data_IF_364442968598
#
_entry.id   IF_364442968598
#
_cell.length_a   1.000
_cell.length_b   1.000
_cell.length_c   1.000
_cell.angle_alpha   90.00
_cell.angle_beta   90.00
_cell.angle_gamma   90.00
#
_symmetry.space_group_name_H-M   'P 1'
#
loop_
_entity.id
_entity.type
_entity.pdbx_description
1 polymer ?
#
# COMPACT_ATOMS: atom_id res chain seq x y z
N UNK A 1 -9.64 -3.24 -69.22
CA UNK A 1 -8.52 -4.34 -69.32
C UNK A 1 -7.45 -3.08 -68.70
N UNK A 2 -7.60 -3.57 -67.32
CA UNK A 2 -6.79 -3.11 -66.24
C UNK A 2 -7.02 -3.71 -65.40
N UNK A 3 -6.38 -4.60 -64.49
CA UNK A 3 -6.86 -5.73 -63.52
C UNK A 3 -5.73 -4.94 -62.25
N UNK A 4 -6.91 -4.99 -61.07
CA UNK A 4 -6.75 -4.73 -59.65
C UNK A 4 -5.38 -5.73 -59.17
N UNK A 5 -4.59 -4.67 -58.57
CA UNK A 5 -3.73 -5.43 -56.95
C UNK A 5 -4.34 -4.66 -55.73
N UNK A 6 -4.90 -5.24 -55.02
CA UNK A 6 -5.37 -4.51 -54.11
C UNK A 6 -4.47 -5.52 -53.18
N UNK A 7 -3.46 -5.00 -52.77
CA UNK A 7 -2.56 -5.78 -51.41
C UNK A 7 -3.47 -5.91 -50.33
N UNK A 8 -3.77 -6.61 -49.86
CA UNK A 8 -4.24 -7.12 -48.52
C UNK A 8 -3.03 -6.96 -47.56
N UNK A 9 -2.97 -5.77 -46.63
CA UNK A 9 -2.53 -5.93 -45.16
C UNK A 9 -3.28 -6.92 -44.46
N UNK A 10 -3.31 -7.99 -44.42
CA UNK A 10 -3.50 -9.07 -43.02
C UNK A 10 -2.85 -8.14 -41.90
N UNK A 11 -3.18 -7.57 -40.82
CA UNK A 11 -2.47 -6.99 -39.87
C UNK A 11 -3.01 -8.59 -38.57
N UNK A 12 -2.45 -9.86 -38.61
CA UNK A 12 -2.01 -10.82 -37.95
C UNK A 12 -1.92 -10.18 -36.45
N UNK A 13 -3.43 -9.68 -36.03
CA UNK A 13 -3.23 -9.75 -34.29
C UNK A 13 -3.16 -11.34 -34.35
N UNK A 14 -2.09 -11.66 -33.40
CA UNK A 14 -1.89 -12.83 -32.90
C UNK A 14 -2.11 -12.43 -31.35
N UNK A 15 -3.41 -12.61 -31.29
CA UNK A 15 -4.20 -12.47 -29.93
C UNK A 15 -3.46 -14.36 -29.46
N UNK A 16 -2.32 -13.93 -28.57
CA UNK A 16 -1.57 -14.77 -28.16
C UNK A 16 -2.76 -15.21 -26.89
N UNK A 17 -3.66 -16.01 -27.36
CA UNK A 17 -4.94 -17.00 -26.52
C UNK A 17 -3.44 -17.43 -25.76
N UNK A 18 -3.22 -17.52 -24.49
CA UNK A 18 -3.07 -18.13 -23.37
C UNK A 18 -3.91 -19.22 -23.35
N UNK A 19 -3.45 -20.62 -23.73
CA UNK A 19 -3.89 -21.79 -23.91
C UNK A 19 -3.91 -21.65 -22.34
N UNK A 20 -5.06 -21.76 -21.46
CA UNK A 20 -5.08 -22.61 -20.47
C UNK A 20 -4.98 -23.70 -20.90
N UNK A 21 -3.72 -24.54 -20.87
CA UNK A 21 -3.82 -25.78 -20.68
C UNK A 21 -4.48 -26.00 -19.52
N UNK A 22 -5.46 -26.88 -19.88
CA UNK A 22 -6.57 -27.17 -18.55
C UNK A 22 -5.52 -28.10 -17.65
N UNK A 23 -5.70 -27.89 -16.42
CA UNK A 23 -5.66 -28.60 -15.94
C UNK A 23 -6.53 -29.08 -14.59
N UNK A 24 -6.69 -30.22 -14.72
CA UNK A 24 -8.13 -30.40 -14.06
C UNK A 24 -7.37 -30.94 -12.13
N UNK A 25 -7.65 -29.74 -11.92
CA UNK A 25 -7.62 -30.04 -10.24
C UNK A 25 -6.33 -29.05 -9.72
N UNK A 26 -5.87 -30.11 -8.58
CA UNK A 26 -5.40 -29.81 -7.98
C UNK A 26 -3.56 -29.14 -8.25
N UNK A 27 -3.09 -28.45 -7.89
CA UNK A 27 -1.86 -27.43 -8.68
C UNK A 27 -0.79 -28.43 -7.58
N UNK A 28 0.35 -28.90 -8.10
CA UNK A 28 1.08 -29.50 -7.35
C UNK A 28 2.69 -28.45 -7.33
N UNK A 29 3.52 -28.40 -6.52
CA UNK A 29 4.96 -27.76 -6.26
C UNK A 29 5.49 -27.33 -7.53
N UNK A 30 5.54 -28.35 -8.30
CA UNK A 30 6.56 -28.20 -10.20
C UNK A 30 5.82 -27.21 -10.59
N UNK A 31 4.06 -27.54 -10.83
CA UNK A 31 3.65 -27.12 -11.66
C UNK A 31 2.99 -25.65 -11.29
N UNK A 32 3.42 -25.14 -9.86
CA UNK A 32 3.05 -23.51 -9.14
C UNK A 32 4.70 -22.98 -9.38
N UNK A 33 5.58 -23.38 -9.25
CA UNK A 33 6.85 -23.02 -9.75
C UNK A 33 7.15 -22.85 -11.21
N UNK A 34 6.44 -23.59 -12.00
CA UNK A 34 6.75 -23.21 -13.43
C UNK A 34 6.17 -22.07 -13.84
N UNK A 35 4.65 -21.97 -13.41
CA UNK A 35 3.76 -21.02 -13.12
C UNK A 35 4.65 -19.81 -12.91
N UNK A 36 5.02 -19.75 -11.72
CA UNK A 36 5.42 -18.48 -10.81
C UNK A 36 6.97 -18.20 -12.10
N UNK A 37 7.85 -19.04 -12.46
CA UNK A 37 8.79 -18.82 -13.17
C UNK A 37 8.26 -17.83 -14.39
N UNK A 38 7.11 -18.32 -15.48
CA UNK A 38 6.60 -17.81 -16.26
C UNK A 38 6.00 -16.79 -15.91
N UNK A 39 5.69 -16.26 -15.37
CA UNK A 39 5.07 -15.23 -14.95
C UNK A 39 5.93 -13.71 -14.64
N UNK A 40 6.77 -14.36 -13.89
CA UNK A 40 8.10 -13.26 -13.46
C UNK A 40 9.58 -13.05 -14.44
N UNK A 41 8.84 -13.76 -15.37
CA UNK A 41 9.59 -13.72 -16.71
C UNK A 41 9.07 -12.64 -17.51
N UNK A 42 7.80 -12.95 -17.47
CA UNK A 42 6.90 -12.10 -18.31
C UNK A 42 7.17 -10.75 -17.86
N UNK A 43 6.67 -10.11 -16.46
CA UNK A 43 6.90 -9.45 -15.70
C UNK A 43 8.55 -8.29 -15.99
N UNK A 44 9.57 -9.28 -15.85
CA UNK A 44 10.83 -8.43 -16.49
C UNK A 44 10.87 -8.19 -17.60
N UNK A 45 10.48 -8.62 -18.39
CA UNK A 45 10.64 -8.20 -19.68
C UNK A 45 9.34 -6.79 -20.07
N UNK A 46 8.92 -6.64 -19.33
CA UNK A 46 8.02 -5.88 -19.24
C UNK A 46 8.78 -4.57 -18.12
N UNK A 47 9.49 -4.77 -17.22
CA UNK A 47 10.42 -3.79 -16.80
C UNK A 47 9.65 -3.66 -15.37
N UNK A 48 8.78 -4.60 -14.46
CA UNK A 48 8.50 -4.75 -13.55
C UNK A 48 9.38 -5.54 -12.36
N UNK A 49 10.15 -6.72 -13.07
CA UNK A 49 10.97 -7.13 -12.14
C UNK A 49 12.55 -7.00 -12.73
N UNK A 50 12.80 -6.18 -12.08
CA UNK A 50 14.03 -5.62 -13.16
C UNK A 50 15.29 -6.86 -12.65
N UNK A 51 15.93 -7.32 -11.99
CA UNK A 51 16.43 -8.08 -11.60
C UNK A 51 16.34 -9.80 -12.30
N UNK A 52 15.70 -10.35 -13.40
CA UNK A 52 14.80 -11.52 -13.46
C UNK A 52 14.82 -12.18 -14.58
N UNK A 53 15.56 -11.40 -15.43
CA UNK A 53 15.25 -11.78 -17.08
C UNK A 53 15.74 -12.95 -17.16
N UNK A 54 16.64 -13.82 -16.63
CA UNK A 54 16.94 -15.22 -16.42
C UNK A 54 16.42 -15.76 -16.46
N UNK A 55 15.42 -16.17 -15.17
CA UNK A 55 15.45 -16.37 -13.64
C UNK A 55 14.83 -17.75 -14.28
N UNK A 56 15.46 -18.78 -13.13
CA UNK A 56 14.65 -20.17 -13.76
C UNK A 56 14.16 -21.08 -12.37
N UNK A 57 13.39 -21.94 -12.76
CA UNK A 57 12.47 -22.57 -11.62
C UNK A 57 13.47 -23.12 -10.43
N UNK A 58 13.93 -23.43 -10.91
CA UNK A 58 15.28 -23.76 -9.80
C UNK A 58 15.57 -22.50 -9.11
N UNK A 59 15.68 -21.50 -9.19
CA UNK A 59 16.07 -20.37 -8.97
C UNK A 59 15.23 -19.54 -7.50
N UNK A 60 13.94 -20.22 -7.80
CA UNK A 60 12.78 -20.13 -6.92
C UNK A 60 12.98 -20.47 -5.64
N UNK A 61 12.70 -20.08 -4.23
CA UNK A 61 13.14 -20.53 -3.43
C UNK A 61 11.49 -20.83 -2.40
N UNK A 62 11.02 -22.18 -2.94
CA UNK A 62 9.94 -21.99 -1.50
C UNK A 62 9.83 -22.13 -0.52
N UNK A 63 8.95 -21.04 0.88
CA UNK A 63 9.07 -20.59 1.42
C UNK A 63 7.82 -20.60 2.34
N UNK A 64 6.54 -21.41 1.47
CA UNK A 64 5.54 -22.06 2.16
C UNK A 64 4.51 -22.54 1.34
N UNK A 65 4.00 -23.38 1.63
CA UNK A 65 3.01 -24.37 0.71
C UNK A 65 1.96 -24.68 1.85
N UNK A 66 0.68 -24.14 1.54
CA UNK A 66 -0.39 -24.07 2.56
C UNK A 66 -1.20 -25.49 2.32
N UNK A 67 -0.94 -25.83 3.13
CA UNK A 67 -1.67 -27.41 3.04
C UNK A 67 -3.50 -27.22 2.88
N UNK A 68 -3.71 -28.07 2.11
CA UNK A 68 -5.91 -28.06 2.18
C UNK A 68 -6.17 -28.64 3.15
N UNK A 69 -6.97 -27.87 4.08
CA UNK A 69 -7.81 -28.78 4.32
C UNK A 69 -8.94 -29.49 4.11
N UNK A 70 -9.64 -29.23 3.19
CA UNK A 70 -10.67 -29.63 2.03
C UNK A 70 -9.96 -30.61 1.43
N UNK A 71 -9.19 -30.99 1.22
CA UNK A 71 -8.58 -32.54 -0.16
C UNK A 71 -7.25 -32.80 0.54
N UNK A 72 -7.14 -34.12 0.99
CA UNK A 72 -6.09 -34.62 1.31
C UNK A 72 -4.88 -34.28 0.29
N UNK A 73 -3.71 -34.10 1.10
CA UNK A 73 -2.60 -33.97 -0.09
C UNK A 73 -2.46 -32.54 -0.97
N UNK A 74 -3.56 -32.15 -1.13
CA UNK A 74 -3.40 -30.96 -2.04
C UNK A 74 -3.33 -29.52 -1.22
N UNK A 75 -2.62 -28.56 -1.89
CA UNK A 75 -2.25 -27.12 -1.24
C UNK A 75 -3.25 -26.20 -1.85
N UNK A 76 -3.44 -25.46 -0.47
CA UNK A 76 -4.36 -24.16 -1.23
C UNK A 76 -3.59 -23.00 -1.90
N UNK A 77 -1.89 -22.82 -1.66
CA UNK A 77 -1.16 -22.42 -2.25
C UNK A 77 -0.01 -22.09 -1.92
N UNK A 78 1.18 -21.97 -2.78
CA UNK A 78 2.63 -21.39 -2.77
C UNK A 78 2.80 -20.30 -2.77
N UNK A 79 3.80 -20.16 -2.18
CA UNK A 79 4.49 -19.14 -2.10
C UNK A 79 6.14 -19.26 -2.35
N UNK A 80 6.82 -18.49 -3.36
CA UNK A 80 8.41 -18.26 -3.64
C UNK A 80 8.52 -16.96 -2.90
N UNK A 81 10.12 -17.11 -2.67
CA UNK A 81 10.76 -16.07 -2.98
C UNK A 81 11.68 -16.00 -3.94
N UNK A 82 12.28 -15.19 -4.69
CA UNK A 82 12.77 -14.73 -6.32
C UNK A 82 14.08 -14.26 -5.71
N UNK A 83 15.54 -14.57 -5.99
CA UNK A 83 16.52 -13.89 -6.03
C UNK A 83 16.38 -12.49 -5.94
N UNK A 84 17.38 -11.67 -5.35
CA UNK A 84 17.95 -10.20 -5.60
C UNK A 84 16.47 -9.55 -5.27
N UNK A 85 15.31 -10.70 -4.49
CA UNK A 85 14.31 -9.68 -3.95
C UNK A 85 12.92 -10.02 -4.94
N UNK A 86 11.60 -9.80 -3.92
CA UNK A 86 10.88 -10.22 -4.58
C UNK A 86 10.10 -11.28 -4.22
N UNK A 87 8.95 -11.68 -4.73
CA UNK A 87 8.32 -13.03 -4.06
C UNK A 87 6.89 -12.79 -4.96
N UNK A 88 6.70 -14.43 -4.96
CA UNK A 88 5.07 -14.69 -5.83
C UNK A 88 4.37 -16.02 -5.07
N UNK A 89 3.24 -15.86 -5.29
CA UNK A 89 2.66 -16.48 -4.28
C UNK A 89 1.66 -17.19 -5.67
N UNK A 90 1.16 -18.67 -5.94
CA UNK A 90 0.30 -19.11 -6.76
C UNK A 90 -0.31 -20.16 -5.99
N UNK A 91 -1.88 -20.08 -6.93
CA UNK A 91 -2.95 -21.20 -6.01
C UNK A 91 -2.16 -22.51 -6.70
N UNK A 92 -3.06 -23.30 -5.61
CA UNK A 92 -3.11 -24.12 -5.23
C UNK A 92 -4.05 -25.08 -6.11
N UNK A 93 -5.06 -24.44 -7.20
CA UNK A 93 -5.94 -25.11 -7.67
C UNK A 93 -6.31 -24.27 -9.16
N UNK A 94 -6.55 -25.31 -10.26
CA UNK A 94 -6.37 -24.08 -11.77
C UNK A 94 -7.38 -23.42 -12.19
N UNK A 95 -8.75 -23.63 -11.49
CA UNK A 95 -9.75 -22.83 -11.73
C UNK A 95 -9.35 -21.41 -11.02
N UNK A 96 -8.86 -21.63 -10.34
CA UNK A 96 -8.16 -20.01 -9.22
C UNK A 96 -7.32 -19.49 -10.65
N UNK A 97 -7.37 -18.13 -10.23
CA UNK A 97 -6.18 -17.24 -10.55
C UNK A 97 -4.67 -17.61 -10.35
N UNK A 98 -4.07 -18.21 -11.74
CA UNK A 98 -2.75 -18.78 -11.17
C UNK A 98 -1.98 -17.81 -10.06
N UNK A 99 -1.81 -16.84 -10.26
CA UNK A 99 -1.14 -15.33 -9.35
C UNK A 99 -2.05 -15.21 -8.57
N UNK A 100 -1.62 -14.91 -7.07
CA UNK A 100 -2.70 -14.73 -6.18
C UNK A 100 -2.03 -13.71 -5.33
N UNK A 101 -1.04 -13.38 -5.92
CA UNK A 101 0.03 -12.20 -5.30
C UNK A 101 1.33 -12.16 -5.44
N UNK A 102 1.80 -10.99 -5.81
CA UNK A 102 3.43 -10.68 -6.04
C UNK A 102 3.95 -9.17 -6.02
N UNK A 103 5.20 -8.80 -5.16
CA UNK A 103 6.37 -8.14 -5.00
C UNK A 103 7.31 -8.21 -6.02
N UNK A 104 7.98 -7.10 -6.55
CA UNK A 104 9.43 -6.95 -6.90
C UNK A 104 10.26 -6.70 -6.01
N UNK A 105 10.01 -6.49 -4.84
CA UNK A 105 10.61 -5.93 -3.57
C UNK A 105 10.15 -6.87 -2.27
N UNK A 106 11.25 -6.91 -1.96
CA UNK A 106 11.43 -7.51 -0.15
C UNK A 106 11.54 -9.15 -0.55
N UNK A 107 11.12 -10.04 0.66
CA UNK A 107 10.91 -11.33 0.58
C UNK A 107 9.88 -11.88 1.64
N UNK A 108 9.34 -12.96 1.59
CA UNK A 108 8.35 -13.26 2.35
C UNK A 108 8.48 -14.14 4.17
N UNK A 109 8.26 -14.18 4.99
CA UNK A 109 8.78 -14.82 5.85
C UNK A 109 7.27 -14.96 6.73
N UNK A 110 6.77 -16.46 6.64
CA UNK A 110 5.53 -16.96 7.01
C UNK A 110 5.65 -17.06 8.47
N UNK A 111 6.47 -16.80 9.00
CA UNK A 111 6.62 -17.33 10.87
C UNK A 111 5.96 -15.20 10.96
N UNK A 112 6.54 -14.15 10.61
CA UNK A 112 6.32 -12.78 10.58
C UNK A 112 5.29 -11.99 9.52
N UNK A 113 4.49 -12.92 9.38
CA UNK A 113 3.39 -12.27 8.20
C UNK A 113 2.34 -11.33 9.20
N UNK A 114 2.20 -9.68 8.74
CA UNK A 114 0.72 -8.94 9.28
C UNK A 114 -0.14 -9.40 9.17
N UNK A 115 -1.00 -9.42 10.33
CA UNK A 115 -2.40 -9.47 10.58
C UNK A 115 -3.50 -9.86 9.08
N UNK A 116 -3.26 -8.81 8.71
CA UNK A 116 -3.74 -8.12 7.24
C UNK A 116 -3.63 -9.08 6.13
N UNK A 117 -1.96 -9.28 6.11
CA UNK A 117 -1.69 -10.51 4.70
C UNK A 117 -1.97 -11.84 5.28
N UNK A 118 -2.59 -12.35 6.44
CA UNK A 118 -3.19 -13.78 7.09
C UNK A 118 -4.55 -13.56 6.51
N UNK A 119 -5.11 -12.51 7.29
CA UNK A 119 -6.25 -12.30 6.88
C UNK A 119 -7.06 -12.67 5.22
N UNK A 120 -6.38 -11.69 4.42
CA UNK A 120 -6.38 -11.63 2.96
C UNK A 120 -6.33 -12.88 2.76
N UNK A 121 -5.31 -14.23 2.99
CA UNK A 121 -4.88 -15.27 2.47
C UNK A 121 -5.35 -16.57 2.82
N UNK A 122 -6.24 -15.81 4.27
CA UNK A 122 -7.64 -16.66 4.71
C UNK A 122 -8.38 -16.47 3.82
N UNK A 123 -8.65 -15.67 3.55
CA UNK A 123 -10.08 -15.43 2.44
C UNK A 123 -9.68 -16.25 0.96
N UNK A 124 -8.44 -16.36 0.65
CA UNK A 124 -7.92 -17.27 -0.70
C UNK A 124 -7.99 -18.75 -0.41
N UNK A 125 -7.60 -19.00 0.69
CA UNK A 125 -7.50 -19.93 1.13
C UNK A 125 -8.88 -20.64 1.24
N UNK A 126 -10.10 -20.19 1.71
CA UNK A 126 -11.59 -20.54 1.89
C UNK A 126 -11.94 -20.67 0.05
N UNK A 127 -11.72 -19.81 -0.52
CA UNK A 127 -12.33 -19.40 -1.75
C UNK A 127 -11.88 -21.12 -2.94
N UNK A 128 -10.27 -21.06 -2.73
CA UNK A 128 -9.52 -22.51 -2.66
C UNK A 128 -10.02 -23.60 -2.52
N UNK A 129 -10.67 -24.06 -1.64
CA UNK A 129 -11.13 -24.84 -0.77
C UNK A 129 -12.42 -25.51 -0.92
N UNK A 130 -13.03 -24.36 -1.10
CA UNK A 130 -14.20 -24.37 -2.13
C UNK A 130 -14.22 -24.89 -3.80
N UNK A 131 -13.50 -24.26 -4.66
CA UNK A 131 -13.31 -24.87 -5.63
C UNK A 131 -12.83 -26.63 -5.96
N UNK A 132 -11.96 -26.53 -5.01
CA UNK A 132 -11.48 -27.91 -4.87
C UNK A 132 -12.35 -29.03 -4.40
N UNK A 133 -12.92 -28.85 -3.80
CA UNK A 133 -14.33 -29.56 -3.42
C UNK A 133 -15.17 -29.61 -4.41
N UNK A 134 -15.63 -28.34 -5.32
CA UNK A 134 -16.95 -28.10 -5.74
C UNK A 134 -16.89 -29.28 -7.23
N UNK A 135 -17.57 -30.03 -7.43
CA UNK A 135 -17.70 -31.02 -8.54
C UNK A 135 -19.33 -30.38 -8.88
N UNK A 136 -20.05 -29.59 -8.96
CA UNK A 136 -21.31 -29.15 -9.62
C UNK A 136 -20.36 -28.72 -11.22
N UNK A 137 -20.86 -28.45 -13.01
CA UNK A 137 -20.55 -28.13 -14.13
C UNK A 137 -21.32 -26.79 -14.13
N UNK A 138 -22.12 -25.85 -13.20
CA UNK A 138 -22.64 -24.76 -13.21
C UNK A 138 -21.61 -23.61 -13.23
N UNK A 139 -20.38 -23.55 -12.80
CA UNK A 139 -19.59 -22.73 -12.78
C UNK A 139 -18.85 -22.53 -14.15
N UNK A 140 -18.41 -21.08 -14.29
CA UNK A 140 -17.65 -20.76 -15.54
C UNK A 140 -17.06 -19.60 -14.81
N UNK A 141 -15.98 -19.13 -15.81
CA UNK A 141 -14.71 -18.40 -15.20
C UNK A 141 -15.61 -16.76 -15.57
N UNK A 142 -14.88 -16.23 -14.41
CA UNK A 142 -15.53 -14.97 -14.26
C UNK A 142 -15.04 -14.33 -15.51
N UNK A 143 -15.99 -12.59 -16.65
CA UNK A 143 -15.31 -12.39 -17.77
C UNK A 143 -13.80 -11.03 -16.81
N UNK A 144 -13.16 -12.02 -17.46
CA UNK A 144 -11.60 -11.44 -17.63
C UNK A 144 -11.50 -10.00 -18.34
N UNK A 145 -11.17 -9.10 -17.22
CA UNK A 145 -10.98 -7.82 -17.71
C UNK A 145 -9.78 -7.76 -17.86
N UNK A 146 -9.90 -7.02 -19.44
CA UNK A 146 -8.72 -6.78 -20.55
C UNK A 146 -7.70 -6.12 -19.77
N UNK A 147 -6.56 -5.87 -20.35
CA UNK A 147 -5.40 -5.35 -19.56
C UNK A 147 -5.54 -3.85 -20.29
N UNK A 148 -5.52 -2.96 -19.35
CA UNK A 148 -5.79 -1.82 -19.11
C UNK A 148 -4.07 -0.85 -18.91
N UNK A 149 -3.93 0.45 -18.58
CA UNK A 149 -2.97 0.85 -17.97
C UNK A 149 -2.49 0.48 -16.63
N UNK A 150 -1.37 0.73 -16.38
CA UNK A 150 -0.74 0.41 -14.70
C UNK A 150 -1.05 1.63 -14.38
N UNK A 151 -2.19 1.79 -12.84
CA UNK A 151 -2.06 3.02 -12.22
C UNK A 151 -1.10 2.75 -10.90
N UNK A 152 -0.72 3.76 -10.77
CA UNK A 152 0.10 3.84 -9.23
C UNK A 152 1.41 3.12 -9.22
N UNK A 153 1.95 2.47 -8.25
CA UNK A 153 1.46 2.83 -6.73
C UNK A 153 1.74 3.86 -5.90
N UNK A 154 0.49 4.96 -5.80
CA UNK A 154 0.84 6.26 -5.17
C UNK A 154 1.47 6.48 -4.19
N UNK A 155 1.94 5.54 -2.95
CA UNK A 155 1.99 5.83 -1.52
C UNK A 155 3.40 5.28 -1.99
N UNK A 156 4.15 5.84 -1.70
CA UNK A 156 5.86 6.01 -1.53
C UNK A 156 6.65 5.74 -0.15
N UNK A 157 5.88 6.33 0.99
CA UNK A 157 6.11 5.42 2.11
C UNK A 157 5.70 4.60 2.23
N UNK A 158 7.08 3.60 3.48
CA UNK A 158 6.53 2.64 3.99
C UNK A 158 6.17 2.22 5.77
N UNK A 159 5.48 3.15 6.00
CA UNK A 159 5.51 3.23 7.52
C UNK A 159 4.85 1.62 8.39
N UNK A 160 5.29 1.79 9.46
CA UNK A 160 4.77 0.99 10.68
C UNK A 160 4.19 1.45 11.73
N UNK A 161 4.25 0.67 12.66
CA UNK A 161 3.32 1.15 13.92
C UNK A 161 4.63 1.34 15.08
N UNK A 162 5.43 1.09 14.92
CA UNK A 162 6.66 0.66 16.30
C UNK A 162 7.30 2.09 15.99
N UNK A 163 8.42 1.96 16.11
CA UNK A 163 9.66 3.22 16.11
C UNK A 163 9.94 3.07 14.95
N UNK A 164 9.83 5.10 14.88
CA UNK A 164 9.75 6.17 15.42
C UNK A 164 8.15 6.41 15.46
N UNK A 165 7.30 5.91 15.00
CA UNK A 165 6.01 6.22 14.57
C UNK A 165 5.60 6.54 16.21
N UNK A 166 5.75 5.52 16.80
CA UNK A 166 4.81 5.71 18.12
C UNK A 166 5.73 6.75 19.43
N UNK A 167 6.13 7.78 19.15
CA UNK A 167 7.17 7.97 19.36
C UNK A 167 6.09 9.20 20.83
N UNK A 168 5.08 9.47 20.18
CA UNK A 168 4.04 10.26 21.02
C UNK A 168 3.27 9.44 21.11
N UNK A 169 3.05 8.32 21.10
CA UNK A 169 1.81 7.65 21.82
C UNK A 169 1.52 7.11 23.03
N UNK A 170 0.56 7.00 23.75
CA UNK A 170 0.28 6.59 25.33
C UNK A 170 1.47 5.55 25.51
N UNK A 171 2.09 5.44 26.91
CA UNK A 171 2.69 4.85 27.81
C UNK A 171 2.16 4.00 28.59
N UNK A 172 2.06 2.69 28.76
CA UNK A 172 1.43 1.44 29.38
C UNK A 172 2.41 0.59 29.90
N UNK A 173 2.38 0.12 31.15
CA UNK A 173 2.78 -0.18 31.92
C UNK A 173 4.98 0.15 31.61
N UNK A 174 5.18 0.96 31.23
CA UNK A 174 6.62 1.36 30.75
C UNK A 174 6.59 0.80 29.24
N UNK A 175 6.06 0.43 28.87
CA UNK A 175 5.79 0.32 27.40
C UNK A 175 4.96 1.49 26.27
N UNK A 176 5.42 1.42 25.19
CA UNK A 176 4.77 2.52 23.94
C UNK A 176 3.45 1.83 23.56
N UNK A 177 2.31 2.25 23.25
CA UNK A 177 1.45 1.91 22.74
C UNK A 177 1.79 1.55 21.28
N UNK A 178 1.27 0.91 20.46
CA UNK A 178 1.50 0.78 19.53
C UNK A 178 0.80 1.95 18.41
N UNK A 179 0.92 2.23 17.03
CA UNK A 179 0.45 3.79 16.16
C UNK A 179 -1.13 3.25 16.16
N UNK A 180 -1.11 1.87 15.21
CA UNK A 180 -2.75 1.08 15.21
C UNK A 180 -2.17 1.48 13.42
N UNK A 181 -2.96 0.55 12.96
CA UNK A 181 -2.95 0.23 11.33
C UNK A 181 -4.26 1.19 10.90
N UNK A 182 -5.12 1.95 11.53
CA UNK A 182 -6.30 2.92 11.13
C UNK A 182 -5.63 4.33 11.09
N UNK A 183 -4.45 4.83 11.97
CA UNK A 183 -4.07 5.64 12.22
C UNK A 183 -2.79 5.77 11.14
N UNK A 184 -2.10 4.72 11.32
CA UNK A 184 -0.91 4.41 10.15
C UNK A 184 -1.25 4.45 8.64
N UNK A 185 -2.18 4.21 8.19
CA UNK A 185 -3.04 4.21 6.60
C UNK A 185 -3.34 5.68 6.87
N UNK A 186 -4.25 6.26 7.60
CA UNK A 186 -4.44 7.58 7.68
C UNK A 186 -3.28 8.79 7.33
N UNK A 187 -2.30 8.63 8.24
CA UNK A 187 -0.91 9.16 8.45
C UNK A 187 -0.30 9.45 6.92
N UNK A 188 -0.13 7.90 6.32
CA UNK A 188 0.53 7.91 5.15
C UNK A 188 -0.48 8.76 3.79
N UNK A 189 -1.73 8.51 4.07
CA UNK A 189 -2.63 9.29 2.84
C UNK A 189 -2.38 10.68 3.19
N UNK A 190 -2.54 11.22 4.09
CA UNK A 190 -1.92 12.36 5.06
C UNK A 190 -0.99 13.02 4.56
N UNK A 191 -0.11 12.55 4.23
CA UNK A 191 1.52 12.47 3.58
C UNK A 191 1.26 12.56 2.32
N UNK A 192 0.87 11.85 1.81
CA UNK A 192 1.02 11.72 -0.23
C UNK A 192 -0.69 12.95 -0.17
N UNK A 193 -0.88 13.30 0.48
CA UNK A 193 -2.04 14.67 -0.19
C UNK A 193 -1.13 15.79 0.33
N UNK A 194 0.06 15.75 1.33
CA UNK A 194 0.66 16.87 2.16
C UNK A 194 -0.71 17.38 2.75
N UNK A 195 -1.53 17.09 3.10
CA UNK A 195 -2.77 17.84 3.41
C UNK A 195 -3.44 17.01 4.96
N UNK A 196 -3.50 18.07 6.28
CA UNK A 196 -3.96 19.14 6.15
C UNK A 196 -2.57 19.98 6.51
N UNK A 197 -2.09 21.32 6.49
CA UNK A 197 -1.02 21.57 7.43
C UNK A 197 -1.28 21.97 8.33
N UNK A 198 -2.21 22.20 8.94
CA UNK A 198 -2.32 22.14 10.64
C UNK A 198 -3.47 20.99 10.57
N UNK A 199 -3.42 20.84 12.04
CA UNK A 199 -4.62 20.88 12.77
C UNK A 199 -5.05 21.33 13.90
N UNK A 200 -6.79 21.53 14.03
CA UNK A 200 -7.22 21.69 15.21
C UNK A 200 -6.92 20.88 16.30
N UNK A 201 -7.11 21.45 18.00
CA UNK A 201 -6.52 20.82 19.08
C UNK A 201 -7.89 19.37 18.96
N UNK A 202 -7.33 18.63 19.18
CA UNK A 202 -8.26 17.19 19.84
C UNK A 202 -8.83 17.09 20.81
N UNK A 203 -9.66 16.90 21.49
CA UNK A 203 -10.06 16.47 22.86
C UNK A 203 -9.57 15.26 23.37
N UNK A 204 -9.15 15.23 24.91
CA UNK A 204 -8.67 14.07 25.57
C UNK A 204 -10.23 12.70 25.57
N UNK A 205 -9.43 11.43 25.41
CA UNK A 205 -10.39 10.74 25.55
C UNK A 205 -10.25 9.30 26.88
N UNK A 206 -11.03 8.96 27.00
CA UNK A 206 -10.95 7.55 27.73
C UNK A 206 -10.33 6.09 27.24
N UNK A 207 -9.43 5.90 27.22
CA UNK A 207 -8.99 4.50 26.63
C UNK A 207 -8.93 3.37 27.20
N UNK A 208 -10.18 2.15 26.83
CA UNK A 208 -10.99 1.38 28.09
C UNK A 208 -9.19 0.53 27.96
N UNK A 209 -9.07 0.15 26.64
CA UNK A 209 -7.79 -1.07 26.78
C UNK A 209 -6.70 -1.17 27.77
N UNK A 210 -5.94 0.31 27.87
CA UNK A 210 -4.97 0.76 28.98
C UNK A 210 -5.41 1.45 29.95
N UNK A 211 -7.26 1.66 29.87
CA UNK A 211 -7.52 1.94 31.42
C UNK A 211 -7.08 3.49 31.90
N UNK A 212 -7.05 4.06 30.84
CA UNK A 212 -6.20 5.63 31.39
C UNK A 212 -6.66 6.96 30.37
N UNK A 213 -6.92 7.84 30.72
CA UNK A 213 -7.39 9.25 29.84
C UNK A 213 -6.44 9.39 28.91
N UNK A 214 -6.63 9.35 27.86
CA UNK A 214 -5.47 9.59 26.90
C UNK A 214 -5.31 11.38 26.54
N UNK A 215 -4.74 12.18 27.08
CA UNK A 215 -4.61 14.01 27.39
C UNK A 215 -4.83 14.83 26.15
N UNK A 216 -5.52 15.29 25.93
CA UNK A 216 -6.09 16.65 24.56
C UNK A 216 -4.53 16.69 24.15
N UNK A 217 -4.81 16.98 22.46
CA UNK A 217 -3.81 17.59 22.06
C UNK A 217 -4.05 18.95 21.45
N UNK A 218 -2.96 20.03 21.43
CA UNK A 218 -3.14 21.46 21.20
C UNK A 218 -3.33 21.31 19.94
N UNK A 219 -4.06 22.35 18.93
CA UNK A 219 -3.44 22.60 18.07
C UNK A 219 -1.82 22.76 17.33
N UNK A 220 -1.52 22.19 16.05
CA UNK A 220 -0.60 21.80 15.16
C UNK A 220 -0.38 22.18 14.44
N UNK A 221 0.89 22.54 13.27
CA UNK A 221 0.95 22.37 12.33
C UNK A 221 1.99 21.24 12.15
N UNK A 222 2.01 20.51 10.64
CA UNK A 222 2.49 18.87 10.62
C UNK A 222 3.57 19.84 8.96
N UNK A 223 4.66 19.52 9.29
CA UNK A 223 5.75 19.55 7.85
C UNK A 223 6.09 18.35 7.51
N UNK A 224 5.69 18.07 6.64
CA UNK A 224 5.40 17.24 5.77
C UNK A 224 7.07 16.44 4.81
N UNK A 225 7.42 17.85 4.77
CA UNK A 225 9.16 17.82 4.28
C UNK A 225 10.01 17.48 5.02
N UNK A 226 9.78 17.25 6.61
CA UNK A 226 10.56 15.82 7.34
C UNK A 226 10.31 14.85 7.28
N UNK A 227 8.72 14.56 6.76
CA UNK A 227 8.30 13.37 6.73
C UNK A 227 9.07 12.43 5.89
N UNK A 228 10.05 11.64 5.58
CA UNK A 228 10.68 10.51 5.34
C UNK A 228 9.57 9.54 4.70
N UNK A 229 9.79 8.66 3.53
CA UNK A 229 9.33 7.58 3.10
C UNK A 229 9.51 6.05 3.86
N UNK A 230 11.13 5.96 4.48
CA UNK A 230 11.46 4.82 5.50
C UNK A 230 11.95 5.64 6.60
N UNK A 231 11.77 4.68 7.59
CA UNK A 231 12.54 5.10 9.18
C UNK A 231 13.28 3.78 9.24
N UNK A 232 12.67 2.75 8.66
CA UNK A 232 13.18 1.39 9.28
C UNK A 232 13.20 0.01 7.95
N UNK A 233 13.44 -0.47 7.85
CA UNK A 233 13.27 -1.63 6.72
C UNK A 233 13.74 -3.08 7.50
N UNK A 234 13.20 -3.94 6.68
CA UNK A 234 13.34 -5.15 7.28
C UNK A 234 14.70 -5.53 6.45
N UNK A 235 15.69 -6.03 7.08
CA UNK A 235 16.52 -7.17 6.68
C UNK A 235 16.60 -8.61 6.80
N UNK A 236 16.12 -9.08 5.50
CA UNK A 236 15.68 -10.07 5.31
C UNK A 236 16.81 -11.31 5.45
N UNK A 237 18.08 -10.98 5.12
CA UNK A 237 19.52 -12.29 5.45
C UNK A 237 19.63 -12.28 6.93
N UNK A 238 19.50 -11.05 7.77
CA UNK A 238 19.58 -11.26 9.53
C UNK A 238 18.18 -11.57 10.15
N UNK A 239 16.82 -11.42 9.67
CA UNK A 239 15.11 -11.03 9.76
C UNK A 239 15.39 -10.44 10.94
N UNK A 240 15.45 -8.98 10.73
CA UNK A 240 15.55 -8.18 11.50
C UNK A 240 14.87 -7.05 11.23
N UNK A 241 14.67 -6.08 11.89
CA UNK A 241 13.87 -4.68 11.41
C UNK A 241 15.21 -3.91 11.89
N UNK A 242 15.56 -2.61 10.69
CA UNK A 242 16.77 -2.32 10.75
C UNK A 242 16.43 -1.07 11.05
N UNK A 243 16.91 0.48 11.73
CA UNK A 243 16.92 1.53 11.64
C UNK A 243 17.46 2.36 10.55
N UNK A 244 16.88 3.16 9.45
CA UNK A 244 17.34 3.56 8.82
C UNK A 244 17.90 5.14 9.65
N UNK A 245 18.92 5.70 8.68
CA UNK A 245 19.05 7.34 9.34
C UNK A 245 18.34 8.00 9.41
N UNK A 246 17.93 8.58 10.54
CA UNK A 246 16.82 10.21 10.17
C UNK A 246 17.33 10.97 11.84
N UNK A 247 16.93 12.35 11.63
CA UNK A 247 17.31 13.13 12.80
C UNK A 247 15.91 13.06 13.67
N UNK A 248 16.19 13.25 14.86
CA UNK A 248 15.06 13.65 15.50
C UNK A 248 13.77 14.13 15.60
N UNK A 249 13.93 15.48 15.01
CA UNK A 249 13.24 16.41 13.87
C UNK A 249 12.05 15.36 13.49
N UNK A 250 12.48 14.64 12.46
CA UNK A 250 12.27 13.76 11.59
C UNK A 250 11.09 12.56 12.74
N UNK A 251 11.97 12.09 13.30
CA UNK A 251 11.13 10.89 13.88
C UNK A 251 9.75 11.14 14.89
N UNK A 252 10.37 12.97 15.32
CA UNK A 252 9.13 13.39 15.88
C UNK A 252 8.10 14.03 15.23
N UNK A 253 8.44 14.32 13.82
CA UNK A 253 7.21 14.87 13.06
C UNK A 253 6.58 13.40 12.43
N UNK A 254 6.84 12.39 11.86
CA UNK A 254 6.18 11.45 12.16
C UNK A 254 5.59 10.65 13.11
N UNK A 255 6.13 10.76 14.05
CA UNK A 255 5.24 10.44 15.53
C UNK A 255 4.33 11.36 15.65
N UNK A 256 4.26 12.87 15.44
CA UNK A 256 2.93 13.57 15.51
C UNK A 256 2.24 13.32 14.90
N UNK A 257 2.54 13.32 13.19
CA UNK A 257 1.39 13.01 12.52
C UNK A 257 0.63 11.19 13.43
N UNK A 258 1.26 10.72 13.13
CA UNK A 258 0.45 9.12 13.89
C UNK A 258 -0.53 9.47 15.02
N UNK A 259 0.41 10.13 16.19
CA UNK A 259 -0.40 10.22 17.03
C UNK A 259 -1.49 11.14 17.05
N UNK A 260 -1.83 11.96 16.17
CA UNK A 260 -3.03 12.98 16.12
C UNK A 260 -3.73 12.23 15.26
N UNK A 261 -3.50 11.51 14.07
CA UNK A 261 -4.20 10.32 13.45
C UNK A 261 -5.11 8.88 14.76
N UNK A 262 -4.44 8.66 15.49
CA UNK A 262 -4.65 7.59 16.73
C UNK A 262 -5.55 8.69 17.51
N UNK A 263 -5.46 9.75 18.08
CA UNK A 263 -5.99 10.84 18.54
C UNK A 263 -7.52 10.99 18.11
N UNK A 264 -7.43 11.58 17.06
CA UNK A 264 -9.02 11.60 15.83
C UNK A 264 -9.96 10.53 16.01
N UNK A 265 -9.36 9.29 15.64
CA UNK A 265 -10.32 7.66 15.79
C UNK A 265 -10.43 7.21 17.21
N UNK A 266 -10.31 8.12 18.37
CA UNK A 266 -10.33 7.70 19.29
C UNK A 266 -9.47 5.92 19.78
N UNK A 267 -8.37 6.17 19.12
CA UNK A 267 -7.82 4.77 19.16
C UNK A 267 -7.94 3.62 20.57
N UNK A 268 -8.26 2.38 20.65
CA UNK A 268 -8.14 1.55 21.63
C UNK A 268 -6.71 1.41 21.28
N UNK A 269 -5.98 1.74 22.19
CA UNK A 269 -4.15 1.78 22.53
C UNK A 269 -3.85 0.68 22.99
N UNK A 270 -2.60 -0.13 22.98
CA UNK A 270 -2.23 -1.23 23.43
C UNK A 270 -0.55 -1.43 23.26
N UNK A 271 0.24 -1.84 23.75
CA UNK A 271 1.53 -2.19 23.32
C UNK A 271 1.83 -3.05 22.15
N UNK A 272 0.57 -4.23 22.38
CA UNK A 272 0.47 -5.30 21.65
C UNK A 272 -0.40 -5.42 20.60
N UNK A 273 -1.44 -4.02 20.33
CA UNK A 273 -1.89 -3.75 18.91
C UNK A 273 -2.78 -2.87 19.37
N UNK A 274 -2.95 -1.86 18.72
CA UNK A 274 -4.01 -0.88 18.94
C UNK A 274 -5.17 -0.56 17.81
N UNK A 275 -6.32 -0.56 17.87
CA UNK A 275 -7.17 -0.44 16.65
C UNK A 275 -8.43 0.54 17.11
N UNK A 276 -9.16 0.84 15.73
CA UNK A 276 -10.18 1.55 15.55
C UNK A 276 -11.23 0.86 14.80
N UNK A 277 -12.03 1.89 14.56
CA UNK A 277 -12.91 1.65 13.44
C UNK A 277 -13.14 2.23 12.72
N UNK A 278 -13.57 1.89 11.12
CA UNK A 278 -13.79 2.29 10.36
C UNK A 278 -14.36 3.91 9.97
N UNK A 279 -15.43 3.55 10.34
CA UNK A 279 -16.12 4.83 10.58
C UNK A 279 -15.48 5.91 11.59
N UNK A 280 -15.03 5.97 12.57
CA UNK A 280 -14.22 6.58 13.23
C UNK A 280 -12.95 7.40 12.04
N UNK A 281 -12.32 6.84 11.34
CA UNK A 281 -11.64 6.98 10.32
C UNK A 281 -12.40 7.59 9.26
N UNK A 282 -13.42 7.63 9.28
CA UNK A 282 -14.05 8.35 7.86
C UNK A 282 -14.17 10.07 8.73
N UNK A 283 -15.48 9.95 9.90
CA UNK A 283 -15.10 11.09 10.81
C UNK A 283 -14.24 11.83 10.79
N UNK A 284 -13.03 11.27 11.25
CA UNK A 284 -11.52 11.74 11.41
C UNK A 284 -10.97 12.53 10.12
N UNK A 285 -10.90 11.78 9.14
CA UNK A 285 -10.76 12.47 7.93
C UNK A 285 -11.33 13.70 7.35
N UNK A 286 -12.73 13.81 7.75
CA UNK A 286 -13.44 14.59 7.71
C UNK A 286 -13.16 15.88 8.73
N UNK A 287 -13.10 15.75 9.85
CA UNK A 287 -12.79 16.70 10.70
C UNK A 287 -11.30 17.18 10.56
N UNK A 288 -10.40 16.49 9.67
CA UNK A 288 -8.67 17.15 9.31
C UNK A 288 -9.00 17.93 7.83
N UNK A 289 -10.42 18.44 8.07
CA UNK A 289 -10.89 18.84 6.46
C UNK A 289 -10.95 18.29 5.05
N UNK A 290 -10.82 17.29 4.75
CA UNK A 290 -11.00 16.19 3.91
C UNK A 290 -12.42 16.05 3.01
N UNK A 291 -12.66 16.49 1.99
CA UNK A 291 -13.86 16.82 1.70
C UNK A 291 -14.93 15.76 2.07
N UNK A 292 -16.19 16.65 2.32
CA UNK A 292 -17.07 15.80 2.79
C UNK A 292 -18.28 14.36 2.46
N UNK A 293 -18.14 14.92 1.22
CA UNK A 293 -18.32 13.69 0.14
C UNK A 293 -17.54 12.46 -0.04
N UNK A 294 -16.93 12.67 1.04
CA UNK A 294 -16.38 11.27 1.81
C UNK A 294 -17.14 10.26 2.17
N UNK A 295 -16.99 9.21 1.81
CA UNK A 295 -17.89 8.44 2.40
C UNK A 295 -17.55 6.63 2.08
N UNK A 296 -17.79 6.09 3.59
CA UNK A 296 -17.68 4.42 3.84
C UNK A 296 -18.65 3.74 2.86
N UNK A 297 -18.34 2.90 1.65
CA UNK A 297 -18.53 1.65 1.22
C UNK A 297 -18.09 -0.03 1.65
N UNK A 298 -19.26 -0.56 1.67
CA UNK A 298 -18.89 -1.91 2.25
C UNK A 298 -19.17 -3.05 1.47
N UNK A 299 -18.64 -3.85 0.77
CA UNK A 299 -18.75 -4.95 -0.26
C UNK A 299 -19.70 -5.95 -0.07
N UNK A 300 -19.72 -6.34 1.07
CA UNK A 300 -20.62 -7.25 1.58
C UNK A 300 -20.65 -6.77 3.39
N UNK A 301 -21.87 -7.20 4.19
CA UNK A 301 -22.39 -7.32 5.21
C UNK A 301 -22.99 -9.06 5.61
N UNK A 302 -23.15 -9.33 7.12
CA UNK A 302 -23.48 -10.68 7.57
C UNK A 302 -24.74 -10.99 7.12
N UNK A 303 -25.79 -9.69 6.25
CA UNK A 303 -26.82 -10.18 6.36
C UNK A 303 -26.97 -10.56 4.27
N UNK A 304 -25.75 -9.22 3.76
CA UNK A 304 -26.41 -8.92 2.61
C UNK A 304 -24.86 -8.92 1.65
N UNK A 305 -25.23 -8.93 -0.16
CA UNK A 305 -23.97 -8.57 -0.49
C UNK A 305 -24.44 -7.82 -1.01
N UNK A 306 -23.30 -6.21 -0.65
CA UNK A 306 -23.97 -4.79 -1.37
C UNK A 306 -23.54 -4.50 -2.88
N UNK A 307 -22.58 -5.49 -3.15
CA UNK A 307 -22.03 -5.06 -4.58
C UNK A 307 -21.32 -6.32 -5.12
N UNK A 308 -21.04 -6.46 -6.31
CA UNK A 308 -20.75 -7.60 -6.98
C UNK A 308 -18.98 -7.11 -7.06
N UNK A 309 -18.01 -8.62 -7.23
CA UNK A 309 -16.86 -8.32 -7.32
C UNK A 309 -16.68 -7.30 -8.39
N UNK A 310 -16.99 -7.49 -9.67
CA UNK A 310 -16.93 -6.36 -10.77
C UNK A 310 -17.24 -4.89 -10.71
N UNK A 311 -18.10 -4.89 -9.84
CA UNK A 311 -18.72 -3.71 -9.18
C UNK A 311 -17.51 -3.01 -7.92
N UNK A 312 -17.00 -3.48 -7.37
CA UNK A 312 -16.59 -2.92 -6.26
C UNK A 312 -15.02 -2.68 -6.94
N UNK A 313 -14.45 -3.81 -7.87
CA UNK A 313 -13.47 -3.50 -8.74
C UNK A 313 -13.47 -2.06 -9.48
N UNK A 314 -14.61 -1.90 -10.01
CA UNK A 314 -14.84 -0.92 -11.03
C UNK A 314 -14.81 0.55 -10.04
N UNK A 315 -15.11 0.51 -8.80
CA UNK A 315 -15.40 1.66 -7.56
C UNK A 315 -13.69 1.23 -7.53
N UNK A 316 -12.77 0.68 -6.76
CA UNK A 316 -11.81 0.89 -6.82
C UNK A 316 -10.74 1.45 -8.00
N UNK A 317 -11.00 1.08 -9.07
CA UNK A 317 -10.55 1.65 -10.35
C UNK A 317 -10.50 3.11 -10.39
N UNK A 318 -12.38 3.66 -10.58
CA UNK A 318 -12.81 5.12 -10.12
C UNK A 318 -12.32 5.26 -9.87
N UNK A 319 -11.54 5.27 -8.49
CA UNK A 319 -10.62 5.93 -7.24
C UNK A 319 -9.48 6.18 -8.01
N UNK A 320 -8.36 5.27 -8.19
CA UNK A 320 -7.64 5.61 -8.72
C UNK A 320 -7.08 5.66 -9.81
N UNK A 321 -8.14 5.79 -10.64
CA UNK A 321 -8.00 6.68 -11.93
C UNK A 321 -7.84 8.26 -11.88
N UNK A 322 -8.50 8.24 -10.80
CA UNK A 322 -9.00 9.68 -10.21
C UNK A 322 -7.36 10.34 -9.40
N UNK A 323 -6.45 9.17 -9.17
CA UNK A 323 -5.68 9.74 -8.71
C UNK A 323 -5.51 9.62 -6.91
N UNK A 324 -6.37 9.21 -6.59
CA UNK A 324 -7.24 8.91 -5.11
C UNK A 324 -6.80 7.55 -4.22
N UNK A 325 -5.64 7.88 -3.48
CA UNK A 325 -5.56 6.16 -2.48
C UNK A 325 -6.81 6.23 -2.02
N UNK A 326 -7.19 4.75 -1.73
CA UNK A 326 -7.91 4.17 -0.95
C UNK A 326 -7.63 3.76 0.52
N UNK A 327 -8.05 4.22 1.84
CA UNK A 327 -8.37 3.76 2.68
C UNK A 327 -9.32 2.53 3.05
N UNK A 328 -8.16 1.33 3.11
CA UNK A 328 -8.92 -0.15 2.99
C UNK A 328 -9.03 -0.71 4.47
N UNK A 329 -10.19 -1.31 4.31
CA UNK A 329 -10.26 -2.27 5.56
C UNK A 329 -10.93 -3.89 5.08
N UNK A 330 -10.32 -4.83 5.97
CA UNK A 330 -10.63 -5.88 6.06
C UNK A 330 -10.60 -6.52 7.08
N UNK A 331 -11.52 -7.47 7.20
CA UNK A 331 -12.06 -8.54 8.77
C UNK A 331 -11.88 -9.46 8.46
N UNK A 332 -11.50 -10.36 9.08
CA UNK A 332 -11.82 -11.92 9.17
C UNK A 332 -13.64 -12.25 9.75
N UNK A 333 -13.98 -13.30 9.40
CA UNK A 333 -15.17 -13.20 9.80
C UNK A 333 -15.07 -13.80 11.42
N UNK A 334 -13.96 -15.11 11.37
CA UNK A 334 -13.52 -15.76 12.48
C UNK A 334 -13.15 -15.64 13.78
N UNK A 335 -12.71 -13.87 14.03
CA UNK A 335 -12.21 -12.82 14.94
C UNK A 335 -10.78 -13.04 15.09
N UNK A 336 -9.82 -13.53 14.23
CA UNK A 336 -8.46 -12.96 14.02
C UNK A 336 -8.19 -11.46 13.71
N UNK A 337 -9.16 -10.64 14.16
CA UNK A 337 -9.49 -8.98 14.16
C UNK A 337 -9.21 -8.50 12.59
N UNK A 338 -9.92 -6.92 12.89
CA UNK A 338 -9.97 -6.41 11.16
C UNK A 338 -8.26 -5.83 10.92
N UNK A 339 -7.95 -5.58 10.04
CA UNK A 339 -6.79 -4.46 9.60
C UNK A 339 -7.39 -3.47 8.29
N UNK A 340 -6.47 -2.19 8.93
CA UNK A 340 -6.83 -1.14 8.41
C UNK A 340 -5.28 -0.89 7.30
N UNK A 341 -5.84 -0.86 5.99
CA UNK A 341 -4.29 -0.45 4.80
C UNK A 341 -4.57 0.44 3.65
N UNK A 342 -3.76 0.59 3.13
CA UNK A 342 -4.10 1.38 1.36
C UNK A 342 -4.18 0.95 0.48
N UNK A 343 -5.31 0.58 -0.59
CA UNK A 343 -5.12 -0.03 -1.69
C UNK A 343 -4.61 1.56 -2.69
N UNK A 344 -3.73 1.78 -3.64
CA UNK A 344 -3.33 2.60 -4.40
C UNK A 344 -2.22 2.39 -5.72
N UNK A 345 -3.04 1.10 -6.07
CA UNK A 345 -2.70 1.37 -7.63
C UNK A 345 -3.39 -0.22 -8.45
N UNK A 346 -2.85 0.01 -9.47
CA UNK A 346 -3.22 -1.67 -10.17
C UNK A 346 -2.63 -1.65 -11.16
N UNK A 347 -2.44 -3.08 -11.64
CA UNK A 347 -1.68 -3.31 -12.55
C UNK A 347 -2.14 -3.97 -14.08
N UNK A 348 -1.49 -4.43 -14.96
CA UNK A 348 -2.31 -4.82 -16.34
C UNK A 348 -2.54 -6.29 -16.32
N UNK A 349 -2.55 -7.00 -15.25
CA UNK A 349 -3.08 -7.96 -15.16
C UNK A 349 -4.59 -7.82 -13.88
N UNK A 350 -4.91 -6.64 -13.48
CA UNK A 350 -5.86 -6.11 -12.81
C UNK A 350 -5.75 -6.79 -11.60
N UNK A 351 -4.59 -6.83 -11.08
CA UNK A 351 -4.23 -7.12 -9.67
C UNK A 351 -4.12 -5.71 -8.95
N UNK A 352 -4.64 -5.46 -7.71
CA UNK A 352 -4.59 -3.99 -6.80
C UNK A 352 -3.04 -3.93 -5.97
N UNK A 353 -2.25 -2.94 -6.13
CA UNK A 353 -1.23 -2.79 -5.48
C UNK A 353 -2.42 -2.19 -3.75
N UNK A 354 -1.20 -3.15 -2.58
CA UNK A 354 -1.99 -2.88 -1.29
C UNK A 354 -0.79 -2.70 -0.50
N UNK A 355 -0.28 -1.19 0.64
CA UNK A 355 0.58 -1.07 1.31
C UNK A 355 -0.66 -1.42 2.50
N UNK A 356 0.15 -2.23 3.40
CA UNK A 356 -0.25 -3.06 4.58
C UNK A 356 0.53 -2.37 5.75
N UNK A 357 1.28 -0.87 5.56
CA UNK A 357 1.75 -0.37 7.07
C UNK A 357 2.24 -0.73 7.87
N UNK A 358 3.48 -1.73 7.34
CA UNK A 358 3.91 -3.12 8.37
C UNK A 358 5.88 -2.99 7.37
N UNK A 359 6.56 -1.70 7.28
CA UNK A 359 7.72 -1.46 6.85
C UNK A 359 7.59 -1.56 5.48
N UNK A 360 7.33 -1.92 4.73
CA UNK A 360 6.85 -1.93 3.43
C UNK A 360 6.79 -4.15 3.15
N UNK A 361 6.44 -4.69 4.29
CA UNK A 361 6.88 -6.03 4.16
C UNK A 361 5.56 -6.35 3.90
N UNK A 362 5.12 -7.02 3.02
CA UNK A 362 4.07 -7.85 2.01
C UNK A 362 3.64 -6.67 1.53
N UNK A 363 4.07 -5.93 1.26
CA UNK A 363 3.43 -4.73 0.38
C UNK A 363 3.56 -4.93 -1.61
N UNK A 364 2.73 -5.04 -2.55
CA UNK A 364 2.44 -5.86 -3.48
C UNK A 364 1.16 -5.49 -4.25
N UNK A 365 0.76 -6.29 -5.29
CA UNK A 365 0.23 -6.57 -5.95
C UNK A 365 -0.66 -7.95 -5.79
N UNK A 366 -1.98 -7.86 -5.65
CA UNK A 366 -2.96 -8.65 -5.36
C UNK A 366 -4.44 -9.26 -6.18
N UNK A 367 -5.00 -10.14 -6.24
CA UNK A 367 -5.86 -10.20 -6.88
C UNK A 367 -7.30 -9.70 -5.70
N UNK A 368 -8.36 -9.67 -6.30
CA UNK A 368 -9.26 -9.03 -5.28
C UNK A 368 -10.26 -10.60 -4.70
N UNK A 369 -9.59 -11.22 -5.54
CA UNK A 369 -10.97 -12.67 -4.72
C UNK A 369 -9.72 -13.72 -5.39
N UNK A 370 -9.23 -15.26 -5.28
CA UNK A 370 -9.12 -16.44 -5.79
C UNK A 370 -10.21 -17.06 -6.40
N UNK A 371 -11.27 -16.68 -6.32
CA UNK A 371 -12.45 -16.90 -6.90
C UNK A 371 -13.21 -16.48 -8.30
N UNK A 372 -12.18 -16.65 -9.47
CA UNK A 372 -12.40 -16.31 -10.19
C UNK A 372 -13.49 -17.03 -11.28
N UNK A 373 -14.89 -17.48 -10.66
CA UNK A 373 -15.46 -18.21 -11.05
C UNK A 373 -16.79 -17.79 -10.67
N UNK A 374 -18.13 -17.52 -11.75
CA UNK A 374 -19.51 -17.19 -11.09
C UNK A 374 -20.67 -18.37 -11.44
N UNK A 375 -21.85 -18.57 -11.19
CA UNK A 375 -22.66 -19.59 -11.28
C UNK A 375 -23.31 -18.95 -13.39
N UNK A 376 -23.52 -19.49 -14.08
CA UNK A 376 -23.99 -19.58 -15.11
C UNK A 376 -25.10 -18.82 -15.38
N UNK A 377 -25.92 -18.47 -14.50
CA UNK A 377 -26.83 -17.87 -14.53
C UNK A 377 -26.43 -16.19 -13.43
N UNK A 378 -24.99 -15.69 -13.41
CA UNK A 378 -24.52 -14.81 -12.78
C UNK A 378 -24.66 -14.65 -11.70
N UNK A 379 -24.94 -15.26 -10.65
CA UNK A 379 -24.77 -15.19 -9.18
C UNK A 379 -23.33 -15.38 -8.87
N UNK A 380 -23.04 -14.37 -8.48
CA UNK A 380 -21.86 -14.32 -7.71
C UNK A 380 -21.36 -15.33 -6.62
N UNK A 381 -20.43 -15.97 -6.21
CA UNK A 381 -19.81 -16.40 -5.04
C UNK A 381 -19.27 -15.59 -4.22
N UNK A 382 -20.03 -15.94 -2.89
CA UNK A 382 -19.28 -15.08 -1.92
C UNK A 382 -18.27 -15.97 -0.37
N UNK A 383 -17.22 -15.36 0.03
CA UNK A 383 -16.94 -16.16 0.81
C UNK A 383 -15.72 -15.38 1.55
N UNK A 384 -15.79 -13.84 1.00
CA UNK A 384 -15.26 -12.58 2.02
C UNK A 384 -16.46 -11.71 2.31
N UNK A 385 -15.88 -11.57 3.63
CA UNK A 385 -16.76 -10.75 4.44
C UNK A 385 -16.04 -9.58 4.71
N UNK A 386 -17.09 -8.41 4.99
CA UNK A 386 -16.15 -7.26 5.79
C UNK A 386 -15.04 -6.23 5.08
N UNK A 387 -15.14 -6.61 3.93
CA UNK A 387 -14.08 -5.49 3.37
C UNK A 387 -15.01 -4.41 3.10
N UNK A 388 -14.52 -3.40 3.33
CA UNK A 388 -14.82 -1.28 3.35
C UNK A 388 -13.47 -0.83 2.84
N UNK A 389 -13.83 0.40 2.46
CA UNK A 389 -12.90 1.21 1.60
C UNK A 389 -13.72 2.35 1.61
N UNK A 390 -12.89 3.93 2.11
CA UNK A 390 -13.53 5.18 2.03
C UNK A 390 -12.87 5.45 0.69
N UNK A 391 -14.30 6.13 0.21
CA UNK A 391 -13.56 7.33 -1.60
C UNK A 391 -13.78 8.19 -1.79
N UNK A 392 -13.24 8.88 -2.42
CA UNK A 392 -13.57 10.62 -1.97
C UNK A 392 -12.83 10.89 -1.53
N UNK A 393 -11.68 10.45 -0.64
CA UNK A 393 -10.56 10.56 0.29
C UNK A 393 -9.74 11.63 -0.17
N UNK A 394 -10.14 12.80 -0.59
CA UNK A 394 -9.44 14.25 -0.96
C UNK A 394 -9.73 15.32 -0.18
N UNK A 395 -8.66 16.16 -0.46
CA UNK A 395 -8.61 17.66 -0.17
C UNK A 395 -9.57 18.30 -0.77
N UNK A 396 -9.86 19.52 -0.27
CA UNK A 396 -11.24 20.61 -0.93
C UNK A 396 -10.57 20.95 -1.86
N UNK A 397 -11.84 21.35 -2.91
CA UNK A 397 -10.77 21.71 -4.16
C UNK A 397 -10.19 23.16 -4.15
N UNK A 398 -9.35 23.14 -5.51
CA UNK A 398 -8.59 23.97 -5.61
C UNK A 398 -7.23 23.67 -4.27
N UNK A 399 -7.06 22.82 -3.69
CA UNK A 399 -5.94 22.42 -2.59
C UNK A 399 -5.13 21.67 -3.66
N UNK A 400 -3.66 22.44 -3.75
CA UNK A 400 -2.59 22.06 -4.62
C UNK A 400 -0.95 21.69 -3.44
N UNK A 401 -0.73 20.75 -3.79
CA UNK A 401 0.62 19.91 -2.45
C UNK A 401 1.08 21.43 -2.15
N UNK A 402 1.83 21.70 -1.27
CA UNK A 402 3.02 22.64 -1.32
C UNK A 402 3.74 22.10 -2.26
N UNK A 403 4.47 23.45 -3.07
CA UNK A 403 5.36 22.94 -4.31
C UNK A 403 6.35 22.04 -3.32
N UNK A 404 6.74 20.29 -3.53
CA UNK A 404 7.71 19.92 -2.46
C UNK A 404 8.98 20.12 -3.21
N UNK A 405 9.55 21.40 -2.33
CA UNK A 405 10.72 21.37 -2.71
C UNK A 405 12.04 20.98 -1.89
N UNK A 406 12.82 19.96 -2.89
CA UNK A 406 13.72 18.84 -2.53
C UNK A 406 14.32 20.22 -1.56
N UNK A 407 15.04 19.46 -0.05
CA UNK A 407 16.00 20.43 0.63
C UNK A 407 16.79 21.14 0.09
N UNK A 408 17.01 22.43 0.24
CA UNK A 408 18.03 23.32 -0.50
C UNK A 408 17.16 23.66 -1.83
N UNK A 409 15.79 23.32 -2.60
CA UNK A 409 15.63 24.15 -3.51
C UNK A 409 14.73 25.24 -3.48
N UNK A 410 15.30 26.73 -2.73
CA UNK A 410 14.70 27.58 -2.26
C UNK A 410 13.85 28.27 -3.39
N UNK A 411 14.43 28.24 -4.25
CA UNK A 411 13.64 29.08 -5.71
C UNK A 411 12.48 28.09 -6.24
N UNK A 412 11.90 27.39 -5.87
CA UNK A 412 11.20 25.98 -6.35
C UNK A 412 10.87 25.82 -7.72
N UNK A 413 12.31 25.94 -8.37
CA UNK A 413 12.44 25.60 -9.53
C UNK A 413 12.21 23.70 -9.56
N UNK A 414 12.58 23.41 -8.91
CA UNK A 414 12.33 21.73 -8.99
C UNK A 414 13.57 21.11 -8.51
N UNK A 415 15.10 22.07 -8.97
CA UNK A 415 16.53 21.62 -8.63
C UNK A 415 16.80 21.96 -7.19
N UNK A 416 18.07 20.90 -6.94
CA UNK A 416 18.82 22.03 -5.85
C UNK A 416 20.39 22.61 -6.81
N UNK A 417 20.62 23.82 -6.72
CA UNK A 417 21.90 24.19 -7.60
C UNK A 417 22.71 25.47 -7.07
N UNK A 418 23.07 26.34 -8.07
CA UNK A 418 23.90 27.16 -7.32
C UNK A 418 22.74 29.25 -7.34
N UNK A 419 21.78 28.26 -7.81
CA UNK A 419 20.96 29.71 -7.73
C UNK A 419 20.53 29.77 -6.29
N UNK A 420 19.67 28.49 -5.43
CA UNK A 420 19.77 28.49 -4.33
C UNK A 420 20.74 29.35 -2.98
N UNK A 421 21.96 28.52 -3.93
CA UNK A 421 22.71 28.86 -2.76
C UNK A 421 23.11 30.20 -2.86
N UNK A 422 22.98 31.03 -3.83
CA UNK A 422 22.89 32.59 -3.87
C UNK A 422 22.03 32.88 -3.42
N UNK A 423 20.23 32.74 -3.62
CA UNK A 423 19.49 33.09 -2.38
C UNK A 423 19.72 33.11 -1.02
N UNK A 424 20.03 31.67 -0.54
CA UNK A 424 20.52 31.72 0.61
C UNK A 424 21.46 32.73 1.02
N UNK A 425 22.58 33.14 0.50
CA UNK A 425 23.59 34.29 0.58
C UNK A 425 23.01 35.76 0.78
N UNK A 426 21.93 35.93 -0.19
CA UNK A 426 21.39 37.30 -0.39
C UNK A 426 20.37 37.19 1.08
N UNK A 427 19.78 36.77 1.31
CA UNK A 427 18.61 36.49 2.58
C UNK A 427 19.62 37.01 3.53
N UNK A 428 20.96 35.65 4.05
CA UNK A 428 21.84 36.20 5.07
C UNK A 428 22.73 37.77 5.02
N UNK A 429 22.85 38.12 3.93
CA UNK A 429 23.47 40.03 3.70
C UNK A 429 22.47 40.80 3.83
N UNK A 430 20.91 39.97 4.13
CA UNK A 430 19.75 41.02 4.15
C UNK A 430 19.35 41.64 2.54
N UNK A 431 19.64 41.36 1.54
CA UNK A 431 19.49 41.93 0.61
C UNK A 431 18.08 41.43 0.02
N UNK A 432 17.92 39.87 0.26
CA UNK A 432 16.49 39.62 0.12
C UNK A 432 15.49 39.00 1.52
N UNK A 433 14.27 39.13 1.14
CA UNK A 433 13.65 38.45 2.35
C UNK A 433 13.08 37.02 1.98
N UNK A 434 13.45 35.93 3.22
CA UNK A 434 12.97 34.88 3.06
C UNK A 434 11.79 34.64 2.35
N UNK A 435 10.70 35.37 2.89
CA UNK A 435 9.14 35.17 2.20
C UNK A 435 8.82 35.63 0.72
N UNK A 436 10.08 35.85 0.01
CA UNK A 436 9.66 35.70 -1.02
C UNK A 436 10.21 34.81 -2.03
N UNK A 437 10.45 33.64 -1.14
CA UNK A 437 10.91 32.29 -1.90
C UNK A 437 10.03 31.08 -1.20
N UNK A 438 9.46 30.22 -1.99
CA UNK A 438 8.46 29.28 -1.49
C UNK A 438 9.52 27.72 -0.70
N UNK A 439 10.91 28.28 -1.19
CA UNK A 439 11.74 26.91 0.18
C UNK A 439 12.09 27.54 1.37
N UNK A 440 12.50 26.37 2.14
CA UNK A 440 12.95 27.21 3.30
C UNK A 440 14.24 27.10 3.15
N UNK A 441 14.82 28.49 3.64
CA UNK A 441 16.30 28.83 3.42
C UNK A 441 16.81 28.38 4.60
N UNK A 442 16.50 27.54 5.92
CA UNK A 442 16.70 27.33 6.81
C UNK A 442 17.37 25.29 6.71
N UNK A 443 18.13 25.25 6.00
CA UNK A 443 18.29 23.68 5.19
C UNK A 443 18.89 22.76 6.26
N UNK A 444 19.52 23.76 7.20
CA UNK A 444 20.02 22.19 8.54
C UNK A 444 18.94 22.56 9.83
N UNK A 445 17.77 23.12 9.72
CA UNK A 445 17.31 23.29 10.64
C UNK A 445 17.37 23.80 11.94
N UNK A 446 18.56 24.30 11.93
CA UNK A 446 19.37 24.55 13.26
C UNK A 446 19.71 26.48 13.53
N UNK A 447 18.85 26.69 14.69
CA UNK A 447 19.18 28.02 14.74
C UNK A 447 18.21 29.33 13.56
N UNK A 448 19.26 29.97 12.87
CA UNK A 448 18.79 30.62 11.76
C UNK A 448 19.69 30.62 10.35
N UNK A 449 18.75 31.16 9.71
CA UNK A 449 19.55 31.26 8.42
C UNK A 449 20.74 32.17 8.59
N UNK A 450 21.76 30.64 7.92
CA UNK A 450 23.61 31.60 8.33
C UNK A 450 24.34 30.85 7.43
N UNK A 451 25.22 30.71 7.35
CA UNK A 451 26.30 29.90 6.51
C UNK A 451 26.30 28.18 6.63
N UNK A 452 25.94 27.76 7.81
CA UNK A 452 25.47 26.36 7.92
C UNK A 452 24.49 25.70 6.75
N UNK A 453 23.41 26.33 6.24
CA UNK A 453 22.34 26.61 5.16
C UNK A 453 23.04 26.42 4.15
N UNK A 454 24.18 27.48 3.55
CA UNK A 454 24.91 27.27 2.61
C UNK A 454 25.45 26.26 1.83
N UNK A 455 26.36 25.39 3.18
CA UNK A 455 27.13 24.40 3.45
C UNK A 455 25.98 23.30 2.97
N UNK A 456 25.03 23.29 3.67
CA UNK A 456 24.15 21.86 3.15
C UNK A 456 23.69 21.89 1.86
N UNK A 457 23.94 23.11 1.59
CA UNK A 457 23.13 23.05 -0.14
C UNK A 457 24.11 22.76 -0.92
N UNK A 458 25.61 23.62 -0.84
CA UNK A 458 26.84 23.06 -1.38
C UNK A 458 26.82 21.67 -1.74
N UNK A 459 26.55 20.83 -0.51
CA UNK A 459 27.03 19.58 -0.23
C UNK A 459 26.12 18.70 -1.05
N UNK A 460 24.49 19.02 -0.86
CA UNK A 460 23.85 18.55 -1.55
C UNK A 460 23.87 18.30 -2.81
N UNK A 461 24.24 19.37 -3.68
CA UNK A 461 24.69 20.32 -5.31
C UNK A 461 25.81 19.58 -5.80
N UNK A 462 27.32 19.14 -4.72
CA UNK A 462 28.39 18.44 -4.71
C UNK A 462 27.92 16.73 -4.57
N UNK A 463 26.67 16.44 -4.59
CA UNK A 463 26.20 14.98 -4.04
C UNK A 463 26.95 14.20 -2.65
N UNK A 464 27.86 15.07 -2.23
CA UNK A 464 28.38 14.82 -0.84
C UNK A 464 27.29 14.21 0.61
N UNK A 465 26.62 13.53 0.47
CA UNK A 465 25.39 13.44 2.04
C UNK A 465 26.03 12.09 1.82
#
# INVERSE_FOLDING_TARGET
>A
MIKNKLFKYMLALSVVAISSQAWAGNVNVADARRAATKFIQKQATEGTFKASRGIKAADLTLVHAEASHAVAKANDYYAFNVPAGGWIIIAGEDRAPAVLGYSDKGSLDFDRLPCAFKALFEGYKREIEFLQTYTGDDLVPAAQVTALKVVGPFITSTWGQELPYYLQCPVYQGEYCVVGCVATAMAQVMKFWQYPQSSNAISSFYCYDIRQTVPALPATTFNYSLMLDSYCHWDWDNSVLVQDTYTEAQAQEVAKISRYCGQAVQMGYSPEGSGAYTDDQLEAMKDFGYRSTAHLEQKSSWWSNNYTTAQWEAMIKTELNAGRPILYSASDDYGAGGHAFICDGYDKEGMFHFNFGWYGTCDGWYVSTALNMTHRDGEELYFNSSHQMLIGVEPPEGWEPPVNLQPGDINGDGKVDVSDVNIIVNIILGKESESKYPGNANVDGQGGIDVGDVNMVVNIVLGKQ
#
